data_IF_482113782351
#
_entry.id   IF_482113782351
#
_cell.length_a   1.000
_cell.length_b   1.000
_cell.length_c   1.000
_cell.angle_alpha   90.00
_cell.angle_beta   90.00
_cell.angle_gamma   90.00
#
_symmetry.space_group_name_H-M   'P 1'
#
loop_
_entity.id
_entity.type
_entity.pdbx_description
1 polymer ?
#
# COMPACT_ATOMS: atom_id res chain seq x y z
N UNK A 1 -0.18 -8.90 -8.48
CA UNK A 1 -1.32 -9.36 -8.11
C UNK A 1 -2.07 -8.20 -7.03
N UNK A 2 -3.10 -8.54 -6.19
CA UNK A 2 -3.24 -7.57 -5.48
C UNK A 2 -2.75 -7.63 -3.98
N UNK A 3 -2.29 -7.11 -3.58
CA UNK A 3 -1.90 -6.68 -2.14
C UNK A 3 -2.48 -5.63 -1.29
N UNK A 4 -2.54 -6.43 0.34
CA UNK A 4 -2.99 -5.23 0.94
C UNK A 4 -1.95 -4.93 2.07
N UNK A 5 -1.44 -3.97 2.35
CA UNK A 5 -0.70 -3.50 3.04
C UNK A 5 -2.08 -2.56 4.34
N UNK A 6 -1.31 -2.82 5.49
CA UNK A 6 -2.03 -2.67 6.88
C UNK A 6 -1.00 -1.61 7.58
N UNK A 7 -1.20 -0.67 8.01
CA UNK A 7 -0.13 0.24 8.64
C UNK A 7 -0.89 0.57 10.08
N UNK A 8 -0.06 -0.24 10.92
CA UNK A 8 -0.56 0.11 12.89
C UNK A 8 0.49 0.83 13.44
N UNK A 9 0.17 1.04 14.49
CA UNK A 9 0.86 1.99 15.30
C UNK A 9 1.89 3.01 14.75
N UNK A 10 0.83 3.63 14.25
CA UNK A 10 1.38 5.28 13.27
C UNK A 10 1.30 5.91 14.30
N UNK A 11 2.83 6.59 14.67
CA UNK A 11 3.17 6.92 16.05
C UNK A 11 3.05 8.86 15.74
N UNK A 12 3.36 8.72 14.07
CA UNK A 12 2.60 10.76 14.19
C UNK A 12 2.07 10.18 12.49
N UNK A 13 0.68 10.69 13.20
CA UNK A 13 -0.02 10.60 11.67
C UNK A 13 0.36 11.93 10.93
N UNK A 14 0.76 13.32 11.09
CA UNK A 14 0.48 13.82 10.04
C UNK A 14 2.38 13.48 9.42
N UNK A 15 2.94 13.43 9.84
CA UNK A 15 4.40 12.76 9.33
C UNK A 15 4.30 11.81 8.18
N UNK A 16 3.61 10.77 8.50
CA UNK A 16 3.56 9.12 8.22
C UNK A 16 2.65 9.57 6.90
N UNK A 17 1.45 10.15 7.20
CA UNK A 17 0.97 10.80 5.99
C UNK A 17 1.29 11.48 4.75
N UNK A 18 1.95 12.51 5.39
CA UNK A 18 2.81 13.24 4.18
C UNK A 18 3.95 12.41 3.41
N UNK A 19 4.59 11.71 4.37
CA UNK A 19 5.66 10.67 3.43
C UNK A 19 4.90 9.65 2.87
N UNK A 20 3.75 9.53 3.16
CA UNK A 20 2.83 8.53 2.33
C UNK A 20 2.43 8.79 0.69
N UNK A 21 2.68 10.23 0.78
CA UNK A 21 2.24 10.84 -0.13
C UNK A 21 3.50 10.96 -1.51
N UNK A 22 4.51 10.87 -1.05
CA UNK A 22 5.66 11.13 -1.78
C UNK A 22 6.12 9.76 -2.37
N UNK A 23 5.80 8.81 -1.21
CA UNK A 23 6.11 7.20 -1.67
C UNK A 23 4.81 6.71 -2.73
N UNK A 24 3.74 7.00 -2.63
CA UNK A 24 3.17 6.84 -4.15
C UNK A 24 3.19 7.55 -5.07
N UNK A 25 4.16 8.33 -5.05
CA UNK A 25 4.97 8.95 -5.82
C UNK A 25 6.44 7.77 -6.77
N UNK A 26 6.73 7.03 -6.06
CA UNK A 26 8.18 7.08 -6.29
C UNK A 26 7.80 5.02 -5.68
N UNK A 27 6.94 4.25 -6.33
CA UNK A 27 6.67 3.02 -5.87
C UNK A 27 7.53 2.12 -6.97
N UNK A 28 8.17 1.44 -6.28
CA UNK A 28 9.08 0.18 -7.46
C UNK A 28 8.53 -0.29 -8.72
N UNK A 29 9.19 -0.68 -9.47
CA UNK A 29 8.94 -0.85 -10.84
C UNK A 29 7.91 -1.93 -10.48
N UNK A 30 6.84 -1.89 -11.77
CA UNK A 30 5.42 -3.07 -10.95
C UNK A 30 5.04 -3.03 -10.02
N UNK A 31 5.02 -2.19 -9.45
CA UNK A 31 3.97 -1.69 -7.66
C UNK A 31 3.27 -0.86 -8.20
N UNK A 32 1.88 -0.32 -7.79
CA UNK A 32 1.02 0.45 -7.73
C UNK A 32 -0.10 0.75 -6.76
N UNK A 33 0.26 1.67 -6.06
CA UNK A 33 -0.98 2.12 -5.17
C UNK A 33 -2.69 2.12 -5.59
N UNK A 34 -3.64 1.21 -6.02
CA UNK A 34 -4.75 1.23 -5.87
C UNK A 34 -5.89 2.40 -5.22
N UNK A 35 -5.59 2.02 -3.86
CA UNK A 35 -6.53 2.77 -2.49
C UNK A 35 -5.99 3.25 -1.59
N UNK A 36 -6.50 3.50 -0.74
CA UNK A 36 -5.60 4.60 0.85
C UNK A 36 -6.70 4.72 1.32
N UNK A 37 -6.99 3.84 2.19
CA UNK A 37 -7.93 4.11 3.76
C UNK A 37 -7.44 4.62 5.18
N UNK A 38 -6.76 5.72 5.33
CA UNK A 38 -6.44 6.42 6.91
C UNK A 38 -7.95 6.23 8.04
N UNK A 39 -7.67 6.05 9.26
CA UNK A 39 -8.48 5.59 9.99
C UNK A 39 -9.05 7.32 10.22
N UNK A 40 -9.48 7.64 10.82
CA UNK A 40 -9.97 9.26 10.98
C UNK A 40 -9.16 9.53 12.08
N UNK A 41 -8.34 8.82 13.13
CA UNK A 41 -7.58 9.46 14.00
C UNK A 41 -6.02 9.32 13.08
N UNK A 42 -6.09 8.89 12.31
CA UNK A 42 -5.02 8.78 11.27
C UNK A 42 -3.92 8.06 12.01
N UNK A 43 -3.98 6.56 13.18
CA UNK A 43 -3.03 6.15 13.75
C UNK A 43 -2.76 4.71 13.29
N UNK A 44 -3.91 4.47 11.96
CA UNK A 44 -4.11 3.02 11.40
C UNK A 44 -4.44 3.49 10.01
N UNK A 45 -4.04 2.47 8.97
CA UNK A 45 -4.40 2.62 7.29
C UNK A 45 -4.37 1.66 6.98
N UNK A 46 -5.41 0.74 5.83
CA UNK A 46 -5.36 -0.07 4.60
C UNK A 46 -4.85 0.54 3.63
N UNK A 47 -4.03 0.25 2.98
CA UNK A 47 -3.68 0.50 1.10
C UNK A 47 -3.91 -1.11 0.71
N UNK A 48 -4.55 -0.83 -0.66
CA UNK A 48 -4.79 -1.40 -2.11
C UNK A 48 -3.70 -1.50 -2.52
N UNK A 49 -3.07 -2.26 -3.39
CA UNK A 49 -1.55 -2.01 -4.04
C UNK A 49 -2.02 -3.21 -5.34
N UNK A 50 -1.59 -2.66 -6.48
CA UNK A 50 -1.35 -4.07 -6.87
C UNK A 50 0.13 -4.17 -7.19
N UNK A 51 0.85 -4.92 -6.91
CA UNK A 51 2.46 -5.77 -6.80
C UNK A 51 3.01 -6.63 -7.27
N UNK A 52 4.23 -7.15 -7.69
CA UNK A 52 4.74 -8.60 -7.82
C UNK A 52 5.39 -9.63 -6.82
N UNK A 53 4.98 -8.91 -5.94
CA UNK A 53 5.29 -9.50 -4.16
C UNK A 53 4.98 -8.95 -2.79
N UNK A 54 3.80 -9.58 -1.85
CA UNK A 54 3.93 -8.84 -0.75
C UNK A 54 5.13 -8.63 0.10
N UNK A 55 6.02 -9.73 0.10
CA UNK A 55 6.95 -9.85 0.50
C UNK A 55 8.13 -8.57 0.58
N UNK A 56 8.28 -8.36 -1.30
CA UNK A 56 9.01 -6.93 -1.18
C UNK A 56 8.15 -5.53 -1.48
N UNK A 57 7.11 -5.49 -1.30
CA UNK A 57 6.21 -4.84 -0.83
C UNK A 57 6.66 -4.39 0.73
N UNK A 58 6.46 -5.11 1.96
CA UNK A 58 6.44 -5.11 2.84
C UNK A 58 7.88 -4.56 3.17
N UNK A 59 8.96 -4.82 2.46
CA UNK A 59 10.41 -4.87 2.86
C UNK A 59 10.62 -2.90 2.68
N UNK A 60 9.58 -2.94 1.22
CA UNK A 60 9.73 -1.42 0.82
C UNK A 60 9.09 -0.40 1.70
N UNK A 61 7.84 -0.56 2.07
CA UNK A 61 7.09 -0.20 3.02
C UNK A 61 7.52 0.16 4.66
N UNK A 62 8.51 -0.76 5.05
CA UNK A 62 9.21 -0.93 6.24
C UNK A 62 10.32 0.05 6.22
N UNK A 63 11.10 0.10 4.69
CA UNK A 63 11.88 1.40 5.40
C UNK A 63 11.44 2.32 5.08
N UNK A 64 10.51 2.69 3.99
CA UNK A 64 9.54 3.66 3.95
C UNK A 64 8.85 4.17 5.21
N UNK A 65 8.78 3.41 6.47
CA UNK A 65 7.97 3.95 7.24
C UNK A 65 8.76 3.58 8.81
N UNK A 66 9.98 3.37 8.37
CA UNK A 66 11.00 3.16 9.35
C UNK A 66 10.34 4.06 10.87
N UNK A 67 10.31 3.56 11.74
CA UNK A 67 10.18 4.60 13.18
C UNK A 67 9.15 5.44 13.31
N UNK A 68 7.85 4.91 12.11
CA UNK A 68 7.03 5.95 11.78
C UNK A 68 5.53 4.69 12.05
N UNK A 69 5.73 3.72 11.74
CA UNK A 69 4.61 2.72 11.93
C UNK A 69 5.11 1.40 11.80
N UNK A 70 4.20 0.40 12.03
CA UNK A 70 4.56 -0.97 11.53
C UNK A 70 3.52 -1.69 10.23
N UNK A 71 4.00 -2.08 9.96
CA UNK A 71 3.05 -2.77 8.68
C UNK A 71 3.17 -4.26 8.32
N UNK A 72 2.13 -4.28 7.96
CA UNK A 72 1.91 -5.60 7.63
C UNK A 72 1.20 -6.23 6.08
N UNK A 73 2.41 -6.53 5.14
CA UNK A 73 1.39 -6.78 3.79
C UNK A 73 1.40 -8.36 3.71
N UNK A 74 -0.04 -8.45 2.70
CA UNK A 74 -0.31 -10.08 2.35
C UNK A 74 -1.23 -9.70 1.00
N UNK A 75 -1.09 -11.03 0.55
CA UNK A 75 -1.45 -11.30 -1.12
C UNK A 75 -3.30 -11.29 -0.38
N UNK A 76 -4.14 -10.96 -1.55
CA UNK A 76 -5.45 -11.20 -1.71
C UNK A 76 -5.60 -12.30 -2.00
N UNK A 77 -6.60 -13.37 -1.58
CA UNK A 77 -7.54 -14.28 -2.52
C UNK A 77 -8.22 -13.42 -3.43
N UNK A 78 -8.23 -13.51 -4.92
CA UNK A 78 -8.63 -12.24 -5.54
C UNK A 78 -9.86 -13.59 -6.03
N UNK A 79 -9.84 -14.98 -5.59
CA UNK A 79 -10.85 -16.00 -5.83
C UNK A 79 -12.36 -15.66 -4.92
N UNK A 80 -12.00 -15.68 -3.86
CA UNK A 80 -13.01 -15.34 -2.76
C UNK A 80 -13.31 -13.77 -2.41
N UNK A 81 -12.18 -12.96 -2.94
CA UNK A 81 -12.55 -11.21 -2.55
C UNK A 81 -13.98 -11.04 -3.48
N UNK A 82 -14.62 -9.74 -2.89
CA UNK A 82 -15.78 -9.44 -3.17
C UNK A 82 -15.60 -7.68 -3.24
N UNK A 83 -15.97 -7.33 -4.38
CA UNK A 83 -15.61 -5.63 -4.50
C UNK A 83 -14.68 -5.25 -4.81
N UNK A 84 -13.85 -6.14 -5.60
CA UNK A 84 -11.94 -5.84 -5.79
C UNK A 84 -12.16 -4.43 -6.76
N UNK A 85 -11.03 -3.97 -6.74
CA UNK A 85 -11.08 -2.61 -7.45
C UNK A 85 -10.25 -3.17 -9.10
N UNK A 86 -10.81 -1.73 -9.96
CA UNK A 86 -10.06 -1.86 -11.05
C UNK A 86 -9.02 -1.95 -11.02
N UNK A 87 -8.01 -2.35 -12.26
CA UNK A 87 -6.94 -2.38 -12.18
C UNK A 87 -6.40 -1.08 -13.03
N UNK A 88 -5.20 -0.78 -12.93
CA UNK A 88 -4.64 0.14 -13.75
C UNK A 88 -4.52 -0.95 -14.83
N UNK A 89 -4.97 -0.92 -16.16
CA UNK A 89 -4.87 -1.23 -17.77
C UNK A 89 -3.40 -0.91 -17.79
N UNK A 90 -2.21 -1.47 -18.32
CA UNK A 90 -1.12 -1.46 -19.07
C UNK A 90 -1.92 -0.67 -19.96
N UNK A 91 -1.55 0.61 -20.66
CA UNK A 91 -1.99 1.20 -21.70
C UNK A 91 -1.10 0.61 -22.24
N UNK A 92 -1.62 -0.28 -23.77
CA UNK A 92 -1.26 -1.04 -24.85
C UNK A 92 -0.65 -0.20 -25.90
N UNK A 93 0.68 0.21 -25.28
CA UNK A 93 1.50 0.85 -26.62
C UNK A 93 1.63 -0.20 -27.73
N UNK A 94 0.42 0.46 -28.92
CA UNK A 94 0.41 0.17 -29.99
C UNK A 94 1.19 0.42 -31.15
#
# INVERSE_FOLDING_TARGET
MLVIAQHTNITDPAAFWAKAQSVVGNTPAGSSVLSVFPSQDGKTGTCVWEANSADQLQKFLDGASEGLATNFCYEVNEVAGIGLPDRKKEVALN
#
